data_IF_461964658397
#
_entry.id   IF_461964658397
#
_cell.length_a   1.000
_cell.length_b   1.000
_cell.length_c   1.000
_cell.angle_alpha   90.00
_cell.angle_beta   90.00
_cell.angle_gamma   90.00
#
_symmetry.space_group_name_H-M   'P 1'
#
loop_
_entity.id
_entity.type
_entity.pdbx_description
1 polymer ?
#
# COMPACT_ATOMS: atom_id res chain seq x y z
N UNK A 1 -3.24 -42.97 -22.59
CA UNK A 1 -1.66 -42.68 -22.60
C UNK A 1 -0.95 -40.86 -22.31
N UNK A 2 -1.22 -41.41 -20.76
CA UNK A 2 -0.78 -40.02 -19.68
C UNK A 2 0.56 -39.83 -20.09
N UNK A 3 0.59 -38.86 -21.28
CA UNK A 3 1.87 -37.89 -21.45
C UNK A 3 2.12 -37.51 -20.63
N UNK A 4 3.48 -37.49 -19.76
CA UNK A 4 3.96 -36.96 -18.38
C UNK A 4 4.33 -35.42 -19.32
N UNK A 5 3.26 -34.63 -19.04
CA UNK A 5 3.19 -33.05 -18.82
C UNK A 5 4.33 -32.28 -17.83
N UNK A 6 6.09 -32.53 -19.19
CA UNK A 6 7.10 -31.66 -18.02
C UNK A 6 6.85 -30.39 -18.09
N UNK A 7 6.94 -29.47 -17.54
CA UNK A 7 7.08 -27.96 -17.37
C UNK A 7 8.51 -27.88 -19.20
N UNK A 8 9.22 -28.55 -18.75
CA UNK A 8 10.30 -28.22 -20.00
C UNK A 8 9.77 -29.06 -20.90
N UNK A 9 8.80 -29.62 -21.23
CA UNK A 9 7.78 -29.68 -22.55
C UNK A 9 7.09 -28.65 -23.02
N UNK A 10 6.47 -27.87 -22.14
CA UNK A 10 5.89 -26.30 -22.45
C UNK A 10 7.12 -25.22 -23.46
N UNK A 11 6.58 -24.64 -24.74
CA UNK A 11 7.26 -23.77 -25.38
C UNK A 11 7.82 -22.65 -24.61
N UNK A 12 8.92 -22.49 -24.91
CA UNK A 12 9.79 -21.19 -23.87
C UNK A 12 9.26 -19.97 -23.82
N UNK A 13 8.57 -19.67 -24.95
CA UNK A 13 7.62 -17.94 -24.59
C UNK A 13 6.77 -18.24 -23.75
N UNK A 14 5.70 -19.21 -23.50
CA UNK A 14 5.08 -19.67 -22.44
C UNK A 14 5.21 -19.67 -21.08
N UNK A 15 7.23 -20.55 -21.28
CA UNK A 15 7.49 -20.50 -19.68
C UNK A 15 8.38 -19.04 -19.11
N UNK A 16 8.41 -18.19 -20.00
CA UNK A 16 8.98 -16.92 -19.97
C UNK A 16 7.33 -16.19 -19.27
N UNK A 17 6.38 -15.97 -19.69
CA UNK A 17 4.84 -15.49 -19.31
C UNK A 17 4.85 -16.19 -17.83
N UNK A 18 4.90 -17.84 -17.79
CA UNK A 18 5.14 -18.45 -16.04
C UNK A 18 5.95 -17.98 -15.14
N UNK A 19 7.13 -17.38 -15.56
CA UNK A 19 8.22 -16.44 -14.89
C UNK A 19 8.20 -15.36 -14.52
N UNK A 20 7.21 -14.73 -15.44
CA UNK A 20 6.74 -12.80 -14.88
C UNK A 20 5.89 -13.81 -13.02
N UNK A 21 4.79 -13.89 -14.23
CA UNK A 21 3.72 -14.38 -13.26
C UNK A 21 3.79 -14.79 -11.56
N UNK A 22 5.15 -15.79 -11.76
CA UNK A 22 5.77 -16.23 -10.59
C UNK A 22 6.70 -15.23 -9.91
N UNK A 23 7.73 -14.13 -10.38
CA UNK A 23 7.79 -13.09 -10.00
C UNK A 23 6.95 -12.05 -9.51
N UNK A 24 5.95 -11.56 -9.95
CA UNK A 24 4.33 -11.12 -9.54
C UNK A 24 4.31 -11.36 -8.34
N UNK A 25 3.59 -12.99 -8.45
CA UNK A 25 3.15 -13.27 -7.31
C UNK A 25 4.30 -13.35 -6.14
N UNK A 26 5.64 -13.63 -6.44
CA UNK A 26 6.77 -13.66 -5.13
C UNK A 26 7.15 -12.14 -4.89
N UNK A 27 6.58 -11.03 -5.28
CA UNK A 27 6.84 -9.56 -4.97
C UNK A 27 5.70 -9.29 -4.19
N UNK A 28 4.37 -10.21 -4.00
CA UNK A 28 2.95 -9.94 -3.53
C UNK A 28 3.50 -9.18 -2.06
N UNK A 29 3.08 -8.34 -1.41
CA UNK A 29 2.73 -8.24 0.07
C UNK A 29 1.68 -8.14 0.64
N UNK A 30 1.64 -9.73 1.94
CA UNK A 30 0.99 -9.39 2.62
C UNK A 30 1.44 -9.37 4.07
N UNK A 31 0.51 -8.97 4.91
CA UNK A 31 0.75 -8.45 6.09
C UNK A 31 1.97 -7.71 6.38
N UNK A 32 2.49 -6.83 5.84
CA UNK A 32 3.72 -6.40 5.58
C UNK A 32 4.68 -7.04 5.60
N UNK A 33 5.14 -8.35 5.63
CA UNK A 33 5.89 -9.12 5.48
C UNK A 33 6.95 -9.11 4.09
N UNK A 34 8.07 -8.87 4.57
CA UNK A 34 8.45 -8.66 3.33
C UNK A 34 8.68 -10.14 2.50
N UNK A 35 9.49 -10.24 1.62
CA UNK A 35 9.03 -11.57 0.66
C UNK A 35 10.46 -12.25 0.60
N UNK A 36 10.58 -13.79 0.71
CA UNK A 36 11.75 -13.88 0.70
C UNK A 36 12.11 -14.97 -0.68
N UNK A 37 14.18 -14.43 -0.49
CA UNK A 37 14.12 -15.33 -2.30
C UNK A 37 14.31 -16.70 -1.87
N UNK A 38 14.17 -17.75 -0.94
CA UNK A 38 13.84 -19.17 -0.43
C UNK A 38 13.17 -20.03 -1.84
N UNK A 39 12.30 -19.36 -2.24
CA UNK A 39 11.76 -20.40 -3.78
C UNK A 39 12.16 -19.37 -4.74
N UNK A 40 12.52 -18.59 -5.16
CA UNK A 40 13.44 -18.26 -6.08
C UNK A 40 14.71 -19.31 -5.75
N UNK A 41 15.41 -19.85 -4.96
CA UNK A 41 16.12 -20.63 -4.74
C UNK A 41 16.14 -21.47 -6.01
N UNK A 42 15.30 -22.16 -6.13
CA UNK A 42 14.73 -23.18 -6.55
C UNK A 42 14.72 -23.62 -8.20
N UNK A 43 14.89 -22.39 -8.76
CA UNK A 43 14.81 -22.22 -9.87
C UNK A 43 16.61 -22.09 -10.46
N UNK A 44 17.49 -22.08 -9.84
CA UNK A 44 18.95 -22.12 -9.60
C UNK A 44 19.17 -23.80 -9.85
N UNK A 45 18.29 -24.62 -9.39
CA UNK A 45 18.68 -25.84 -9.62
C UNK A 45 18.52 -26.28 -11.12
N UNK A 46 17.82 -26.22 -12.09
CA UNK A 46 17.54 -26.43 -13.04
C UNK A 46 18.50 -25.34 -14.14
N UNK A 47 19.36 -26.08 -14.77
CA UNK A 47 20.38 -25.03 -15.55
C UNK A 47 19.62 -24.26 -16.60
N UNK A 48 18.82 -24.94 -17.81
CA UNK A 48 17.84 -24.14 -18.41
C UNK A 48 16.87 -23.76 -18.04
N UNK A 49 16.22 -23.48 -16.66
CA UNK A 49 15.13 -22.75 -15.89
C UNK A 49 15.66 -21.49 -15.61
N UNK A 50 17.18 -21.63 -15.05
CA UNK A 50 17.77 -20.81 -14.41
C UNK A 50 18.05 -19.73 -15.82
N UNK A 51 18.64 -20.18 -16.87
CA UNK A 51 19.26 -19.63 -18.09
C UNK A 51 17.99 -18.64 -18.58
N UNK A 52 16.94 -19.62 -18.93
CA UNK A 52 15.88 -18.35 -19.35
C UNK A 52 15.31 -17.53 -18.21
N UNK A 53 15.07 -17.86 -16.82
CA UNK A 53 14.57 -16.98 -15.99
C UNK A 53 15.05 -15.88 -15.46
N UNK A 54 16.63 -15.84 -15.32
CA UNK A 54 17.82 -14.73 -15.00
C UNK A 54 17.43 -13.35 -15.35
N UNK A 55 16.84 -13.24 -16.99
CA UNK A 55 16.61 -12.09 -16.86
C UNK A 55 15.36 -10.88 -16.54
N UNK A 56 14.31 -12.03 -16.23
CA UNK A 56 12.96 -11.21 -15.30
C UNK A 56 13.31 -11.22 -14.02
N UNK A 57 14.01 -12.35 -13.56
CA UNK A 57 14.06 -12.62 -12.28
C UNK A 57 14.88 -12.07 -11.73
N UNK A 58 15.98 -11.69 -12.31
CA UNK A 58 17.54 -10.85 -11.69
C UNK A 58 17.23 -8.95 -11.77
N UNK A 59 15.59 -8.83 -12.17
CA UNK A 59 15.44 -7.65 -12.04
C UNK A 59 14.54 -7.21 -10.27
N UNK A 60 14.62 -7.98 -9.86
CA UNK A 60 14.31 -7.90 -8.40
C UNK A 60 15.25 -8.70 -7.31
N UNK A 61 15.12 -7.89 -6.17
CA UNK A 61 15.99 -8.86 -4.91
C UNK A 61 15.34 -8.23 -3.69
N UNK A 62 15.25 -9.14 -2.63
CA UNK A 62 14.86 -8.58 -1.36
C UNK A 62 16.19 -9.07 -0.27
N UNK A 63 16.50 -8.18 0.49
CA UNK A 63 17.06 -8.31 1.44
C UNK A 63 17.06 -7.93 2.93
N UNK A 64 16.07 -8.55 3.73
CA UNK A 64 15.79 -8.99 4.47
C UNK A 64 16.51 -8.70 6.33
N UNK A 65 18.17 -8.99 5.84
CA UNK A 65 18.90 -9.10 7.31
C UNK A 65 20.05 -8.61 6.25
N UNK A 66 21.50 -7.80 7.38
CA UNK A 66 22.16 -7.74 7.03
C UNK A 66 23.26 -8.76 6.07
N UNK A 67 23.04 -9.83 6.74
CA UNK A 67 23.95 -11.35 6.23
C UNK A 67 23.50 -11.33 4.55
N UNK A 68 21.94 -11.20 4.45
CA UNK A 68 21.86 -10.87 2.89
C UNK A 68 22.48 -9.73 2.11
N UNK A 69 22.35 -8.71 2.37
CA UNK A 69 23.05 -7.52 2.49
C UNK A 69 24.52 -7.74 2.15
N UNK A 70 25.30 -7.96 2.42
CA UNK A 70 26.55 -8.71 2.78
C UNK A 70 27.09 -9.38 1.40
N UNK A 71 26.25 -10.62 1.47
CA UNK A 71 26.22 -11.81 0.64
C UNK A 71 25.90 -11.04 -0.93
N UNK A 72 25.27 -10.10 -1.13
CA UNK A 72 24.90 -9.53 -2.04
C UNK A 72 26.07 -8.35 -2.31
N UNK A 73 26.90 -7.61 -1.61
CA UNK A 73 27.46 -7.13 -1.83
C UNK A 73 29.04 -7.58 -2.50
N UNK A 74 29.19 -9.18 -2.02
CA UNK A 74 30.06 -9.42 -1.99
C UNK A 74 30.22 -10.78 -3.39
N UNK A 75 28.90 -10.86 -3.96
CA UNK A 75 28.89 -11.69 -4.65
C UNK A 75 28.05 -11.55 -5.81
N UNK A 76 27.37 -10.36 -5.46
CA UNK A 76 26.05 -10.02 -7.58
C UNK A 76 27.40 -9.00 -7.97
N UNK A 77 27.48 -9.51 -9.24
CA UNK A 77 28.36 -9.06 -10.27
C UNK A 77 27.63 -7.55 -10.20
N UNK A 78 28.63 -6.77 -10.93
CA UNK A 78 28.04 -5.31 -11.28
C UNK A 78 26.67 -5.21 -12.82
N UNK A 79 26.78 -5.64 -13.46
CA UNK A 79 25.86 -6.27 -14.12
C UNK A 79 24.41 -6.66 -13.58
N UNK A 80 24.65 -7.72 -12.62
CA UNK A 80 23.36 -8.32 -11.71
C UNK A 80 22.87 -7.10 -11.22
N UNK A 81 23.48 -6.37 -10.00
CA UNK A 81 22.94 -5.07 -9.34
C UNK A 81 22.74 -4.16 -10.29
N UNK A 82 23.10 -3.68 -11.07
CA UNK A 82 22.66 -2.45 -12.27
C UNK A 82 21.18 -2.48 -12.61
N UNK A 83 20.92 -4.35 -13.25
CA UNK A 83 19.69 -4.09 -14.04
C UNK A 83 18.30 -4.73 -13.02
N UNK A 84 18.86 -4.35 -11.18
CA UNK A 84 17.66 -4.75 -10.35
C UNK A 84 16.50 -3.27 -10.57
N UNK A 85 15.85 -3.55 -10.77
CA UNK A 85 14.35 -2.23 -10.98
C UNK A 85 13.84 -2.04 -9.28
N UNK A 86 13.43 -2.94 -8.83
CA UNK A 86 12.98 -3.26 -7.63
C UNK A 86 13.16 -4.12 -6.17
N UNK A 87 13.79 -3.38 -5.52
CA UNK A 87 14.32 -3.86 -4.22
C UNK A 87 13.42 -3.61 -3.16
N UNK A 88 13.23 -4.89 -2.50
CA UNK A 88 12.73 -5.09 -1.05
C UNK A 88 13.88 -4.98 -0.30
N UNK A 89 13.83 -4.15 0.98
CA UNK A 89 15.59 -4.03 2.09
C UNK A 89 14.66 -3.86 3.25
N UNK A 90 15.27 -4.13 3.89
CA UNK A 90 15.32 -3.88 5.85
C UNK A 90 15.97 -2.81 6.07
N UNK A 91 15.59 -1.92 6.56
CA UNK A 91 16.43 -0.34 6.54
C UNK A 91 16.31 -0.46 8.08
N UNK A 92 17.96 -0.43 8.66
CA UNK A 92 18.24 -0.29 9.93
C UNK A 92 17.97 0.83 11.11
N UNK A 93 18.46 2.22 9.53
CA UNK A 93 17.65 3.27 10.18
C UNK A 93 18.85 4.57 11.39
N UNK A 94 19.82 3.52 11.41
CA UNK A 94 20.45 4.28 12.63
C UNK A 94 22.03 3.96 12.10
N UNK A 95 22.49 5.71 12.49
CA UNK A 95 23.56 6.55 11.57
C UNK A 95 24.59 6.41 13.40
N UNK A 96 25.71 6.31 12.89
CA UNK A 96 26.66 6.82 14.19
C UNK A 96 27.04 8.10 14.05
N UNK A 97 27.12 9.53 14.53
CA UNK A 97 27.90 10.56 13.82
C UNK A 97 28.84 11.25 15.13
N UNK A 98 29.37 12.45 15.31
CA UNK A 98 30.11 12.62 16.30
C UNK A 98 29.05 13.33 17.39
N UNK A 99 29.79 13.25 18.64
CA UNK A 99 29.64 13.44 19.93
C UNK A 99 28.81 14.68 20.48
N UNK A 100 29.33 15.73 19.63
CA UNK A 100 29.42 17.37 19.92
C UNK A 100 29.22 17.89 18.63
N UNK A 101 27.75 17.56 18.38
CA UNK A 101 26.43 18.25 17.04
C UNK A 101 27.17 19.63 16.85
N UNK A 102 27.98 20.57 17.54
CA UNK A 102 27.76 21.80 17.36
C UNK A 102 29.19 22.00 16.81
N UNK A 103 30.42 21.68 17.37
CA UNK A 103 31.68 21.29 16.86
C UNK A 103 31.92 20.59 15.68
N UNK A 104 31.18 20.15 15.06
CA UNK A 104 31.06 19.00 14.25
C UNK A 104 30.44 18.61 12.85
N UNK A 105 29.52 19.80 12.61
CA UNK A 105 28.26 19.58 11.49
C UNK A 105 28.94 19.41 10.22
N UNK A 106 30.11 19.57 9.78
CA UNK A 106 30.93 18.71 8.55
C UNK A 106 31.12 16.95 8.70
N UNK A 107 30.87 16.36 9.46
CA UNK A 107 31.13 15.24 9.68
C UNK A 107 30.54 14.53 9.15
N UNK A 108 30.65 13.35 8.31
CA UNK A 108 29.62 12.89 7.67
C UNK A 108 28.77 11.81 8.50
N UNK A 109 27.62 11.43 8.68
CA UNK A 109 27.19 10.54 9.17
C UNK A 109 27.14 9.02 8.72
N UNK A 110 27.94 8.29 9.44
CA UNK A 110 28.11 6.72 8.48
C UNK A 110 27.03 5.64 9.45
N UNK A 111 26.39 5.23 8.42
CA UNK A 111 25.04 4.23 8.42
C UNK A 111 26.02 3.17 9.60
N UNK A 112 25.12 2.29 10.08
CA UNK A 112 25.76 1.43 10.78
C UNK A 112 25.74 -0.23 9.55
N UNK A 113 24.41 -0.14 8.98
CA UNK A 113 23.96 -1.20 8.01
C UNK A 113 25.18 -0.83 6.65
N UNK A 114 25.45 -1.83 6.14
CA UNK A 114 25.81 -2.16 4.66
C UNK A 114 25.24 -1.45 3.51
N UNK A 115 23.55 -1.38 3.41
CA UNK A 115 22.33 -1.51 2.69
C UNK A 115 22.73 -0.36 1.68
N UNK A 116 23.42 0.79 1.84
CA UNK A 116 23.49 2.09 1.64
C UNK A 116 24.53 1.91 0.35
N UNK A 117 25.24 0.93 0.76
CA UNK A 117 26.61 -0.19 -0.47
C UNK A 117 25.48 -1.10 -1.06
N UNK A 118 25.14 -1.41 -1.00
CA UNK A 118 24.01 -2.49 -1.98
C UNK A 118 22.92 -1.73 -2.73
N UNK A 119 22.52 -0.65 -2.04
CA UNK A 119 21.82 0.21 -2.94
C UNK A 119 22.35 1.03 -3.91
N UNK A 120 23.86 1.40 -3.91
CA UNK A 120 24.61 1.74 -4.83
C UNK A 120 24.66 1.26 -5.82
N UNK A 121 24.88 0.20 -5.71
CA UNK A 121 25.09 -0.77 -7.32
C UNK A 121 24.09 -0.66 -7.33
N UNK A 122 22.56 -0.82 -7.45
CA UNK A 122 21.37 -0.81 -8.23
C UNK A 122 20.77 0.41 -8.91
N UNK A 123 21.91 0.65 -10.18
CA UNK A 123 21.83 1.89 -10.73
C UNK A 123 20.66 2.16 -11.46
N UNK A 124 19.52 1.31 -11.82
CA UNK A 124 18.46 1.04 -12.43
C UNK A 124 17.25 1.15 -11.37
N UNK A 125 17.14 1.37 -9.87
CA UNK A 125 16.43 0.95 -9.16
C UNK A 125 15.48 1.99 -9.08
N UNK A 126 13.73 1.45 -9.75
CA UNK A 126 12.82 2.71 -9.89
C UNK A 126 11.87 2.63 -8.66
N UNK A 127 11.43 1.16 -7.78
CA UNK A 127 10.76 0.73 -7.27
C UNK A 127 11.83 0.45 -5.55
N UNK A 128 11.50 1.14 -4.50
CA UNK A 128 11.83 0.64 -3.31
C UNK A 128 10.88 0.59 -2.17
N UNK A 129 10.73 -0.94 -1.91
CA UNK A 129 9.87 -1.09 -0.77
C UNK A 129 11.05 -1.39 0.37
N UNK A 130 10.40 -0.66 1.85
CA UNK A 130 11.34 -0.39 2.94
C UNK A 130 10.53 -1.24 3.64
N UNK A 131 10.89 -2.43 4.60
CA UNK A 131 10.16 -3.56 5.63
C UNK A 131 11.26 -2.93 7.29
N UNK A 132 10.21 -3.08 8.22
CA UNK A 132 10.52 -3.13 9.87
C UNK A 132 12.13 -4.12 9.31
N UNK A 133 13.35 -3.25 9.37
CA UNK A 133 14.63 -4.05 10.31
C UNK A 133 14.03 -5.11 12.12
N UNK A 134 14.26 -6.22 11.78
CA UNK A 134 14.02 -7.02 13.14
C UNK A 134 15.37 -7.47 13.53
N UNK A 135 16.26 -7.72 12.95
CA UNK A 135 17.32 -8.08 13.32
C UNK A 135 18.73 -7.22 12.64
N UNK A 136 18.52 -6.00 13.48
CA UNK A 136 19.72 -4.81 13.64
C UNK A 136 21.00 -5.17 14.07
N UNK A 137 21.82 -4.60 13.60
CA UNK A 137 23.55 -4.83 14.00
C UNK A 137 23.50 -4.76 15.68
N UNK A 138 24.02 -5.41 15.96
CA UNK A 138 24.77 -5.60 17.68
C UNK A 138 25.19 -4.40 17.65
N UNK A 139 25.25 -3.10 18.80
CA UNK A 139 25.82 -2.45 19.16
C UNK A 139 26.87 -2.28 20.06
N UNK A 140 27.65 -2.55 21.00
CA UNK A 140 28.28 -2.57 22.12
C UNK A 140 29.00 -0.82 21.99
N UNK A 141 27.71 -0.46 23.16
CA UNK A 141 27.27 0.99 23.59
C UNK A 141 28.97 1.22 24.03
N UNK A 142 29.52 0.41 25.03
CA UNK A 142 30.42 1.38 25.75
C UNK A 142 32.10 1.22 24.60
N UNK A 143 32.00 0.87 23.73
CA UNK A 143 32.97 0.75 22.29
C UNK A 143 33.00 2.00 21.95
N UNK A 144 31.24 2.67 21.61
CA UNK A 144 31.10 3.90 20.63
C UNK A 144 31.62 5.20 21.09
N UNK A 145 32.64 5.99 21.05
CA UNK A 145 32.59 7.18 20.99
C UNK A 145 32.49 7.77 20.16
N UNK A 146 31.13 7.53 19.84
CA UNK A 146 30.02 7.94 18.56
C UNK A 146 29.09 8.43 18.91
N UNK A 147 28.49 9.23 18.82
CA UNK A 147 26.43 9.38 19.21
C UNK A 147 25.99 8.75 18.36
N UNK A 148 24.86 7.68 18.72
CA UNK A 148 23.93 6.84 17.55
C UNK A 148 22.56 7.90 17.72
N UNK A 149 22.21 8.01 16.12
CA UNK A 149 20.53 8.52 15.99
C UNK A 149 20.05 7.71 15.02
N UNK A 150 18.35 8.04 14.94
CA UNK A 150 17.92 7.63 13.93
C UNK A 150 17.79 8.66 13.11
N UNK A 151 18.07 8.32 11.41
CA UNK A 151 18.45 9.19 10.13
C UNK A 151 17.55 8.36 9.07
N UNK A 152 16.64 7.75 8.97
CA UNK A 152 15.70 6.76 8.46
C UNK A 152 16.85 6.49 7.01
N UNK A 153 16.52 7.94 5.85
CA UNK A 153 16.89 8.14 4.22
C UNK A 153 18.06 8.15 4.69
N UNK A 154 19.04 8.58 5.43
CA UNK A 154 20.59 9.05 5.61
C UNK A 154 21.00 7.78 5.69
N UNK A 155 20.63 6.79 6.74
CA UNK A 155 21.30 5.29 6.50
C UNK A 155 21.35 4.44 5.00
N UNK A 156 20.47 5.02 3.94
CA UNK A 156 20.24 4.46 2.72
C UNK A 156 21.03 5.03 1.88
N UNK A 157 21.23 6.68 1.96
CA UNK A 157 21.78 7.58 1.01
C UNK A 157 22.60 8.31 2.10
N UNK A 158 24.01 7.97 2.56
CA UNK A 158 24.37 8.73 3.53
C UNK A 158 25.17 10.10 2.68
N UNK A 159 25.36 9.90 1.08
CA UNK A 159 26.12 10.75 -0.16
C UNK A 159 24.99 11.86 -0.41
N UNK A 160 23.86 11.94 -0.23
CA UNK A 160 23.01 12.56 -0.49
C UNK A 160 22.08 12.58 -1.65
N UNK A 161 22.92 11.15 -2.69
CA UNK A 161 22.43 11.19 -4.17
C UNK A 161 21.39 9.61 -4.24
N UNK A 162 20.42 10.07 -3.97
CA UNK A 162 19.38 9.20 -3.94
C UNK A 162 18.56 8.57 -5.48
N UNK A 163 18.52 7.16 -5.94
CA UNK A 163 17.89 6.58 -6.85
C UNK A 163 16.72 7.78 -7.43
N UNK A 164 16.24 8.26 -8.57
CA UNK A 164 15.39 8.16 -9.16
C UNK A 164 14.02 7.29 -9.01
N UNK A 165 13.15 7.28 -7.95
CA UNK A 165 12.35 6.58 -7.81
C UNK A 165 11.36 7.05 -8.07
N UNK A 166 10.26 6.02 -8.86
CA UNK A 166 8.84 6.11 -9.17
C UNK A 166 7.97 5.74 -8.11
N UNK A 167 8.74 4.33 -7.57
CA UNK A 167 7.25 3.61 -6.61
C UNK A 167 8.36 4.02 -4.90
N UNK A 168 8.11 4.42 -3.63
CA UNK A 168 8.79 4.68 -2.73
C UNK A 168 7.51 4.02 -1.56
N UNK A 169 7.93 2.59 -0.91
CA UNK A 169 6.43 2.10 -0.08
C UNK A 169 7.25 1.99 1.15
N UNK A 170 6.95 2.29 2.47
CA UNK A 170 7.29 1.98 3.77
C UNK A 170 6.11 0.72 4.25
N UNK A 171 7.17 -0.23 4.89
CA UNK A 171 5.98 -1.29 5.70
C UNK A 171 6.82 -1.49 7.07
N UNK A 172 6.53 -0.39 7.56
CA UNK A 172 7.09 -0.41 9.02
C UNK A 172 6.23 -0.59 9.98
N UNK A 173 6.53 -0.83 11.35
CA UNK A 173 5.93 -1.13 12.79
C UNK A 173 5.22 0.46 13.03
N UNK A 174 4.25 0.51 13.59
CA UNK A 174 3.24 1.59 14.37
C UNK A 174 4.06 2.73 14.98
N UNK A 175 5.22 1.96 16.27
CA UNK A 175 6.17 2.55 16.68
C UNK A 175 7.65 3.21 15.82
N UNK A 176 8.03 2.52 14.50
CA UNK A 176 8.77 3.53 13.92
C UNK A 176 8.73 4.84 13.38
N UNK A 177 9.63 5.62 13.95
CA UNK A 177 9.34 7.25 13.56
C UNK A 177 10.17 7.53 12.07
N UNK A 178 9.89 7.87 11.30
CA UNK A 178 10.23 8.07 9.78
C UNK A 178 9.85 9.82 9.49
N UNK A 179 10.91 10.78 9.35
CA UNK A 179 11.05 11.50 8.61
C UNK A 179 11.01 11.34 6.97
N UNK A 180 10.39 11.27 6.16
CA UNK A 180 10.21 11.15 4.32
C UNK A 180 10.76 12.31 3.55
N UNK A 181 11.65 11.96 2.70
CA UNK A 181 12.01 13.24 1.88
C UNK A 181 13.15 13.96 2.57
N UNK A 182 13.52 13.49 3.46
CA UNK A 182 14.87 13.92 3.91
C UNK A 182 16.37 14.33 2.99
N UNK A 183 16.16 12.85 2.42
CA UNK A 183 17.01 12.99 1.23
C UNK A 183 16.35 12.07 -0.63
N UNK A 184 15.29 11.54 -0.30
CA UNK A 184 14.59 10.92 -1.49
C UNK A 184 14.01 11.97 -1.89
N UNK A 185 14.10 12.09 -3.30
CA UNK A 185 13.47 12.81 -4.13
C UNK A 185 11.93 13.01 -3.97
N UNK A 186 10.89 13.72 -3.71
CA UNK A 186 9.25 13.33 -3.98
C UNK A 186 8.89 13.90 -5.57
N UNK A 187 9.38 14.48 -6.08
CA UNK A 187 8.98 15.20 -7.82
C UNK A 187 8.42 14.20 -8.50
N UNK A 188 9.75 12.97 -8.28
CA UNK A 188 8.94 11.63 -9.29
C UNK A 188 8.23 10.56 -8.64
N UNK A 189 7.68 10.92 -7.71
CA UNK A 189 7.25 9.65 -6.98
C UNK A 189 5.92 9.50 -7.39
N UNK A 190 5.63 8.55 -8.31
CA UNK A 190 4.16 8.03 -8.96
C UNK A 190 2.92 7.36 -7.99
N UNK A 191 4.10 6.58 -7.01
CA UNK A 191 3.35 5.53 -5.83
C UNK A 191 3.96 6.01 -4.87
N UNK A 192 3.06 6.36 -3.49
CA UNK A 192 3.64 6.31 -2.57
C UNK A 192 3.02 5.95 -1.40
N UNK A 193 3.38 4.35 -0.27
CA UNK A 193 2.85 4.02 0.43
C UNK A 193 3.29 4.36 1.74
N UNK A 194 2.92 5.05 2.64
CA UNK A 194 3.33 5.10 3.80
C UNK A 194 2.53 3.98 5.40
N UNK A 195 3.00 3.69 6.21
CA UNK A 195 2.51 3.00 7.68
C UNK A 195 3.76 3.28 8.32
N UNK A 196 2.97 3.70 9.99
CA UNK A 196 3.67 3.66 10.84
C UNK A 196 3.58 5.37 11.15
N UNK A 197 4.64 5.67 11.66
CA UNK A 197 5.02 7.13 12.39
C UNK A 197 5.75 7.95 11.44
N UNK A 198 5.00 8.67 10.36
CA UNK A 198 5.87 8.96 9.02
C UNK A 198 5.48 10.54 9.00
N UNK A 199 6.46 11.55 9.18
CA UNK A 199 6.43 12.90 8.91
C UNK A 199 6.67 13.02 7.54
N UNK A 200 6.03 14.19 7.05
CA UNK A 200 5.92 15.01 5.64
C UNK A 200 6.61 15.99 6.34
N UNK A 201 7.62 16.63 5.41
CA UNK A 201 8.03 18.32 5.49
C UNK A 201 6.17 18.94 5.35
N UNK A 202 6.36 20.29 5.70
CA UNK A 202 5.19 20.94 6.06
C UNK A 202 4.85 21.44 4.57
N UNK A 203 5.21 21.15 3.56
CA UNK A 203 4.56 21.21 2.22
C UNK A 203 5.44 20.81 0.95
N UNK A 204 5.31 19.38 0.58
CA UNK A 204 6.13 18.66 -0.72
C UNK A 204 5.10 18.89 -1.81
N UNK A 205 5.77 19.44 -3.04
CA UNK A 205 5.67 19.54 -4.44
C UNK A 205 5.99 18.11 -4.18
N UNK A 206 4.00 17.34 -5.26
CA UNK A 206 4.30 15.84 -5.62
C UNK A 206 3.45 15.60 -6.92
N UNK A 207 4.22 16.28 -7.78
CA UNK A 207 3.52 16.44 -9.54
C UNK A 207 3.39 15.16 -10.07
N UNK A 208 3.92 14.24 -10.16
CA UNK A 208 4.04 12.82 -10.32
C UNK A 208 3.28 11.86 -9.80
N UNK A 209 2.71 12.44 -8.47
CA UNK A 209 1.24 11.06 -7.74
C UNK A 209 0.50 10.69 -7.90
N UNK A 210 0.38 9.94 -8.31
CA UNK A 210 -0.90 9.21 -8.38
C UNK A 210 -1.57 8.03 -7.77
N UNK A 211 -0.88 7.27 -7.09
CA UNK A 211 -0.88 6.08 -5.98
C UNK A 211 -0.48 6.34 -4.68
N UNK A 212 -1.38 7.04 -3.83
CA UNK A 212 -1.61 6.96 -2.21
C UNK A 212 -2.04 5.92 -1.54
N UNK A 213 -1.25 5.77 -0.84
CA UNK A 213 -1.75 4.60 0.47
C UNK A 213 -1.06 4.92 1.79
N UNK A 214 -2.13 5.59 2.72
CA UNK A 214 -2.05 5.37 4.15
C UNK A 214 -2.42 4.21 4.96
N UNK A 215 -1.50 3.43 5.35
CA UNK A 215 -2.03 1.97 6.14
C UNK A 215 -1.55 2.28 7.90
N UNK A 216 -2.71 2.21 8.74
CA UNK A 216 -2.09 2.58 9.96
C UNK A 216 -1.13 3.48 10.30
N UNK A 217 -1.24 4.62 10.04
CA UNK A 217 -0.61 5.84 10.54
C UNK A 217 -0.32 6.13 11.76
N UNK A 218 0.22 6.43 12.58
CA UNK A 218 0.46 6.78 13.81
C UNK A 218 1.18 7.90 14.50
N UNK A 219 1.87 8.94 13.28
CA UNK A 219 2.09 10.34 13.63
C UNK A 219 0.43 11.28 13.85
N UNK A 220 1.08 12.66 14.50
CA UNK A 220 0.07 13.50 13.99
C UNK A 220 0.37 14.67 12.96
N UNK A 221 0.61 14.26 12.10
CA UNK A 221 1.18 15.00 10.89
C UNK A 221 0.00 15.59 10.02
N UNK A 222 -1.22 14.24 10.24
CA UNK A 222 -2.55 14.32 9.27
C UNK A 222 -3.56 14.60 10.16
N UNK A 223 -2.96 14.75 11.51
CA UNK A 223 -4.04 15.60 12.29
C UNK A 223 -4.02 17.04 12.45
N UNK A 224 -3.01 17.62 11.73
CA UNK A 224 -2.50 18.87 11.64
C UNK A 224 -2.70 18.99 10.53
N UNK A 225 -2.65 18.36 9.16
CA UNK A 225 -2.54 19.01 7.90
C UNK A 225 -3.38 18.66 6.78
N UNK A 226 -4.29 19.15 6.16
CA UNK A 226 -4.77 17.85 4.94
C UNK A 226 -4.68 17.42 3.97
N UNK A 227 -4.62 16.99 3.04
CA UNK A 227 -4.67 15.95 1.75
C UNK A 227 -4.03 17.13 1.23
N UNK A 228 -4.75 18.09 0.62
CA UNK A 228 -3.78 19.27 0.09
C UNK A 228 -2.40 20.26 0.57
N UNK A 229 -2.51 20.20 1.45
CA UNK A 229 -1.49 20.64 2.64
C UNK A 229 -0.11 20.23 2.34
N UNK A 230 -0.49 18.45 2.63
CA UNK A 230 0.69 17.64 3.03
C UNK A 230 1.13 16.90 1.28
N UNK A 231 0.11 17.11 0.03
CA UNK A 231 0.82 16.66 -1.21
C UNK A 231 0.50 17.61 -2.07
N UNK A 232 0.72 18.53 -2.07
CA UNK A 232 0.28 20.34 -2.94
C UNK A 232 0.78 19.46 -4.53
N UNK A 233 0.25 19.67 -5.25
CA UNK A 233 0.09 19.49 -7.34
C UNK A 233 0.13 18.44 -7.36
N UNK A 234 -0.91 17.30 -6.39
CA UNK A 234 -0.60 15.72 -6.74
C UNK A 234 -2.37 15.73 -7.51
N UNK A 235 -1.98 14.53 -8.81
CA UNK A 235 -3.16 14.27 -9.02
C UNK A 235 -3.76 13.28 -9.11
N UNK A 236 -4.00 12.75 -8.19
CA UNK A 236 -4.17 11.04 -7.74
C UNK A 236 -5.46 10.36 -8.22
N UNK A 237 -5.11 9.00 -8.87
CA UNK A 237 -6.03 8.65 -9.57
C UNK A 237 -6.04 7.07 -8.71
N UNK A 238 -5.65 6.68 -7.45
CA UNK A 238 -5.55 5.76 -6.10
C UNK A 238 -5.62 6.46 -5.41
N UNK A 239 -6.99 6.46 -4.29
CA UNK A 239 -6.62 6.91 -2.63
C UNK A 239 -6.70 5.87 -1.76
N UNK A 240 -6.01 5.38 -0.58
CA UNK A 240 -5.97 4.08 -0.04
C UNK A 240 -6.04 4.72 1.11
N UNK A 241 -6.79 4.11 2.15
CA UNK A 241 -6.60 4.53 3.53
C UNK A 241 -7.01 3.33 4.75
N UNK A 242 -6.30 3.58 5.46
CA UNK A 242 -6.75 2.17 6.50
C UNK A 242 -6.50 2.21 7.65
N UNK A 243 -7.37 2.44 8.85
CA UNK A 243 -7.22 2.53 10.16
C UNK A 243 -6.37 0.86 10.40
N UNK A 244 -4.73 1.01 10.44
CA UNK A 244 -4.38 -0.14 10.65
C UNK A 244 -4.05 -0.18 12.35
N UNK A 245 -4.03 0.81 12.84
CA UNK A 245 -3.92 0.84 14.61
C UNK A 245 -4.75 1.45 15.15
N UNK A 246 -5.68 1.27 16.75
CA UNK A 246 -6.41 2.16 17.38
C UNK A 246 -6.29 3.18 17.57
N UNK A 247 -5.01 3.75 18.12
CA UNK A 247 -4.09 4.84 18.16
C UNK A 247 -3.97 5.51 17.00
N UNK A 248 -4.08 5.22 16.00
CA UNK A 248 -3.28 5.74 14.91
C UNK A 248 -4.13 7.28 14.20
N UNK A 249 -3.47 7.76 13.34
CA UNK A 249 -4.37 8.90 12.77
C UNK A 249 -6.13 8.19 11.92
N UNK A 250 -6.87 9.41 12.44
CA UNK A 250 -8.22 8.52 12.16
C UNK A 250 -8.63 10.06 11.17
N UNK A 251 -9.15 9.12 9.92
CA UNK A 251 -9.60 10.20 8.67
C UNK A 251 -10.72 10.89 9.35
N UNK A 252 -10.94 12.33 8.46
CA UNK A 252 -12.33 13.17 9.07
C UNK A 252 -12.89 13.42 8.14
N UNK A 253 -14.08 14.11 7.89
CA UNK A 253 -14.49 14.99 6.84
C UNK A 253 -13.75 15.57 6.15
N UNK A 254 -13.25 16.19 7.25
CA UNK A 254 -12.15 17.78 6.03
C UNK A 254 -11.10 17.21 5.81
N UNK A 255 -10.77 15.59 5.88
CA UNK A 255 -9.44 15.33 5.15
C UNK A 255 -10.17 14.27 3.96
N UNK A 256 -11.35 14.23 3.91
CA UNK A 256 -12.07 13.91 2.91
C UNK A 256 -12.51 14.38 1.73
N UNK A 257 -12.99 15.70 2.59
CA UNK A 257 -13.24 17.02 1.74
C UNK A 257 -12.13 17.69 0.84
N UNK A 258 -11.03 17.35 1.34
CA UNK A 258 -9.42 17.58 0.85
C UNK A 258 -9.48 17.18 -0.34
N UNK A 259 -9.34 15.41 -0.22
CA UNK A 259 -8.82 15.12 -1.57
C UNK A 259 -10.02 14.99 -2.27
N UNK A 260 -11.21 15.18 -1.87
CA UNK A 260 -12.29 15.43 -3.24
C UNK A 260 -11.69 16.56 -4.18
N UNK A 261 -11.49 17.62 -3.49
CA UNK A 261 -11.25 19.49 -3.80
C UNK A 261 -9.91 18.92 -4.95
N UNK A 262 -8.79 18.40 -4.58
CA UNK A 262 -7.57 18.36 -4.95
C UNK A 262 -7.72 17.52 -5.90
N UNK A 263 -8.23 16.05 -5.85
CA UNK A 263 -7.94 15.05 -6.62
C UNK A 263 -9.27 14.39 -7.27
N UNK A 264 -10.50 14.74 -7.16
CA UNK A 264 -11.51 14.12 -7.21
C UNK A 264 -12.53 14.17 -9.04
N UNK A 265 -11.49 15.10 -9.41
CA UNK A 265 -11.56 14.97 -11.11
C UNK A 265 -11.05 13.72 -11.36
N UNK A 266 -10.01 13.25 -10.94
CA UNK A 266 -9.13 12.30 -11.54
C UNK A 266 -9.11 10.74 -11.11
N UNK A 267 -9.89 11.06 -9.64
CA UNK A 267 -9.84 9.95 -9.02
C UNK A 267 -10.59 8.46 -9.24
N UNK A 268 -9.93 7.33 -9.61
CA UNK A 268 -11.00 6.70 -9.36
C UNK A 268 -10.63 5.54 -9.12
N UNK A 269 -9.66 4.91 -7.78
CA UNK A 269 -10.14 4.00 -6.97
C UNK A 269 -9.83 4.84 -5.64
N UNK A 270 -10.89 4.59 -4.89
CA UNK A 270 -11.07 5.30 -3.49
C UNK A 270 -11.88 3.96 -2.64
N UNK A 271 -10.63 3.88 -1.54
CA UNK A 271 -10.59 2.70 -0.10
C UNK A 271 -10.68 3.48 0.71
N UNK A 272 -11.75 3.03 1.73
CA UNK A 272 -11.59 3.55 3.01
C UNK A 272 -12.04 2.74 4.03
N UNK A 273 -10.82 2.28 4.84
CA UNK A 273 -11.17 1.13 5.63
C UNK A 273 -11.09 1.51 7.56
N UNK A 274 -11.71 1.19 7.97
CA UNK A 274 -12.10 1.37 9.24
C UNK A 274 -12.50 2.78 9.78
N UNK A 275 -13.42 3.55 9.00
CA UNK A 275 -13.07 5.03 8.88
C UNK A 275 -14.46 4.54 10.03
N UNK A 276 -14.41 6.00 11.55
CA UNK A 276 -15.28 6.24 12.30
C UNK A 276 -16.22 7.59 12.41
N UNK A 277 -15.37 8.38 11.94
CA UNK A 277 -15.35 9.85 12.03
C UNK A 277 -15.72 10.35 10.98
N UNK A 278 -16.22 9.38 9.81
CA UNK A 278 -16.38 10.26 8.82
C UNK A 278 -18.24 10.05 8.49
N UNK A 279 -19.05 10.96 8.27
CA UNK A 279 -20.66 11.07 8.54
C UNK A 279 -20.78 10.84 6.84
N UNK A 280 -22.35 10.29 7.25
CA UNK A 280 -22.92 9.67 5.38
C UNK A 280 -22.89 10.75 4.39
N UNK A 281 -22.82 12.56 5.25
CA UNK A 281 -23.10 13.41 4.34
C UNK A 281 -22.44 13.78 3.69
N UNK A 282 -20.85 13.55 4.19
CA UNK A 282 -19.49 14.19 3.62
C UNK A 282 -18.94 12.97 2.26
N UNK A 283 -19.29 12.28 2.78
CA UNK A 283 -19.29 11.16 1.87
C UNK A 283 -20.06 10.99 0.73
N UNK A 284 -21.43 11.28 0.53
CA UNK A 284 -22.13 11.29 0.10
C UNK A 284 -21.68 12.96 -0.94
N UNK A 285 -21.17 13.91 -0.45
CA UNK A 285 -20.77 15.52 -1.42
C UNK A 285 -19.49 15.09 -1.78
N UNK A 286 -19.00 14.37 -1.08
CA UNK A 286 -17.18 14.21 -2.01
C UNK A 286 -17.24 13.13 -3.58
N UNK A 287 -18.41 11.64 -2.83
CA UNK A 287 -18.73 11.38 -4.50
C UNK A 287 -19.38 12.20 -5.30
N UNK A 288 -20.16 13.21 -5.37
CA UNK A 288 -20.71 13.84 -6.23
C UNK A 288 -19.18 14.23 -7.04
N UNK A 289 -18.61 14.82 -6.11
CA UNK A 289 -16.99 15.46 -7.04
C UNK A 289 -16.41 14.57 -7.48
N UNK A 290 -16.28 13.36 -7.57
CA UNK A 290 -15.76 11.97 -8.38
C UNK A 290 -16.23 10.98 -9.50
N UNK A 291 -16.30 11.97 -10.19
CA UNK A 291 -17.22 11.55 -11.81
C UNK A 291 -16.52 10.01 -12.40
N UNK A 292 -15.56 10.11 -12.34
CA UNK A 292 -14.57 9.04 -13.04
C UNK A 292 -14.48 7.93 -11.69
N UNK A 293 -15.34 7.82 -10.69
CA UNK A 293 -14.39 6.71 -9.88
C UNK A 293 -15.39 5.17 -10.10
N UNK A 294 -14.26 4.37 -10.44
CA UNK A 294 -14.64 3.11 -11.22
C UNK A 294 -14.29 2.28 -9.55
N UNK A 295 -13.91 2.40 -8.82
CA UNK A 295 -13.40 1.60 -7.50
C UNK A 295 -13.59 2.23 -6.07
N UNK A 296 -14.69 1.66 -5.67
CA UNK A 296 -15.12 2.72 -4.25
C UNK A 296 -15.61 1.35 -3.24
N UNK A 297 -14.34 1.54 -1.88
CA UNK A 297 -14.64 0.10 -1.14
C UNK A 297 -14.44 0.75 0.23
N UNK A 298 -15.47 1.00 1.03
CA UNK A 298 -16.10 1.21 2.52
C UNK A 298 -16.06 0.39 3.19
N UNK A 299 -15.17 0.98 4.54
CA UNK A 299 -15.16 0.01 5.48
C UNK A 299 -15.83 0.62 6.30
N UNK A 300 -17.38 1.39 7.23
CA UNK A 300 -17.57 2.23 8.11
C UNK A 300 -17.98 1.27 9.59
N UNK A 301 -17.15 2.20 10.63
CA UNK A 301 -17.77 1.72 12.21
C UNK A 301 -18.87 2.96 12.56
N UNK A 302 -20.01 2.12 12.71
CA UNK A 302 -21.18 3.27 12.83
C UNK A 302 -21.20 3.19 14.44
N UNK A 303 -21.76 4.69 14.89
CA UNK A 303 -21.59 4.99 16.34
C UNK A 303 -23.32 5.34 16.80
N UNK A 304 -23.42 6.79 15.73
CA UNK A 304 -24.73 7.62 16.21
C UNK A 304 -25.33 7.57 14.74
N UNK A 305 -24.75 7.42 13.44
CA UNK A 305 -25.81 8.14 12.35
C UNK A 305 -25.41 6.74 11.37
N UNK A 306 -25.89 6.64 10.62
CA UNK A 306 -25.68 6.16 8.97
C UNK A 306 -26.79 6.26 8.09
N UNK A 307 -26.64 7.07 6.88
CA UNK A 307 -27.85 7.40 6.23
C UNK A 307 -27.47 6.91 4.45
N UNK A 308 -28.87 6.41 3.71
CA UNK A 308 -28.24 6.00 2.05
C UNK A 308 -27.93 6.83 1.46
N UNK A 309 -28.03 7.78 1.83
CA UNK A 309 -27.41 9.63 0.83
C UNK A 309 -25.94 9.35 -0.19
N UNK A 310 -24.81 8.35 0.49
CA UNK A 310 -23.44 8.33 -0.29
C UNK A 310 -23.98 7.20 -1.52
N UNK A 311 -24.98 5.82 -1.06
CA UNK A 311 -25.49 5.31 -2.35
C UNK A 311 -26.38 5.77 -3.42
N UNK A 312 -26.85 6.72 -2.49
CA UNK A 312 -27.49 7.83 -3.86
C UNK A 312 -26.61 8.66 -5.12
N UNK A 313 -25.16 9.06 -4.03
CA UNK A 313 -24.04 9.89 -5.20
C UNK A 313 -23.39 9.00 -5.32
N UNK A 314 -23.53 7.77 -5.41
CA UNK A 314 -22.59 7.04 -6.25
C UNK A 314 -22.26 7.36 -8.15
N UNK A 315 -21.34 7.54 -8.41
CA UNK A 315 -21.28 7.66 -10.14
C UNK A 315 -21.64 6.38 -10.75
N UNK A 316 -21.96 6.68 -11.73
CA UNK A 316 -22.43 5.58 -12.61
C UNK A 316 -21.15 5.02 -13.43
N UNK A 317 -20.23 5.90 -13.27
CA UNK A 317 -18.81 4.78 -13.54
C UNK A 317 -18.46 3.56 -12.78
N UNK A 318 -18.90 3.36 -11.06
CA UNK A 318 -18.43 2.22 -10.32
C UNK A 318 -18.98 0.93 -11.49
N UNK A 319 -17.74 0.39 -11.61
CA UNK A 319 -17.28 -0.83 -11.87
C UNK A 319 -17.37 -2.07 -10.43
N UNK A 320 -16.60 -1.64 -8.94
CA UNK A 320 -16.39 -2.18 -7.91
C UNK A 320 -16.91 -1.56 -7.36
N UNK A 321 -17.72 -1.93 -6.35
CA UNK A 321 -18.00 -1.54 -5.27
C UNK A 321 -18.15 -2.65 -3.71
N UNK A 322 -17.48 -2.06 -2.92
CA UNK A 322 -17.16 -3.16 -1.39
C UNK A 322 -17.56 -1.77 -0.50
N UNK A 323 -18.90 -2.68 0.42
CA UNK A 323 -19.13 -2.13 1.80
C UNK A 323 -19.44 -3.09 2.69
N UNK A 324 -18.65 -2.40 3.99
CA UNK A 324 -18.47 -3.48 5.02
C UNK A 324 -18.93 -2.26 6.21
N UNK A 325 -20.17 -2.91 7.24
CA UNK A 325 -20.42 -2.02 8.42
C UNK A 325 -19.92 -2.39 9.46
N UNK A 326 -19.60 -1.92 10.43
CA UNK A 326 -19.59 -2.98 11.84
C UNK A 326 -20.41 -2.05 12.89
N UNK A 327 -20.69 -1.95 13.82
CA UNK A 327 -20.73 -1.35 15.20
C UNK A 327 -19.33 -0.89 15.77
N UNK A 328 -19.32 0.44 16.65
CA UNK A 328 -18.40 0.87 17.59
C UNK A 328 -19.02 -0.27 18.79
N UNK A 329 -17.95 -0.41 19.65
CA UNK A 329 -18.36 -0.72 20.63
C UNK A 329 -19.14 -0.21 22.11
N UNK A 330 -20.11 -1.43 22.82
CA UNK A 330 -21.24 -0.34 23.14
C UNK A 330 -22.30 1.02 22.22
N UNK A 331 -22.40 0.92 21.05
CA UNK A 331 -22.68 1.64 19.99
C UNK A 331 -24.36 0.36 19.88
N UNK A 332 -25.50 1.54 19.73
CA UNK A 332 -26.71 0.75 19.48
C UNK A 332 -26.82 0.15 17.89
N UNK A 333 -27.44 -0.66 17.55
CA UNK A 333 -27.51 -1.27 15.93
C UNK A 333 -28.63 -0.07 15.63
N UNK A 334 -28.01 0.49 14.43
CA UNK A 334 -29.01 1.12 13.43
C UNK A 334 -29.48 0.15 12.69
N UNK A 335 -30.41 -0.73 13.10
CA UNK A 335 -31.09 -1.44 12.12
C UNK A 335 -32.32 -0.90 10.90
N UNK A 336 -32.69 0.12 11.38
CA UNK A 336 -33.92 0.67 10.15
C UNK A 336 -32.84 1.55 9.53
N UNK A 337 -31.55 2.17 10.04
CA UNK A 337 -31.30 2.83 8.68
C UNK A 337 -30.39 1.75 8.02
N UNK A 338 -29.51 0.96 8.36
CA UNK A 338 -28.91 -0.41 7.99
C UNK A 338 -30.02 -1.35 6.95
N UNK A 339 -31.01 -1.10 6.88
CA UNK A 339 -32.60 -1.80 6.39
C UNK A 339 -32.97 -0.93 5.31
N UNK A 340 -32.72 0.73 5.34
CA UNK A 340 -32.91 1.44 4.01
C UNK A 340 -31.80 1.37 3.57
N UNK A 341 -30.79 1.15 3.80
CA UNK A 341 -28.94 1.04 3.11
C UNK A 341 -28.89 0.19 2.25
N UNK A 342 -29.65 -1.25 2.92
CA UNK A 342 -29.95 -2.69 2.16
C UNK A 342 -30.88 -2.16 1.13
N UNK A 343 -31.97 -1.49 1.00
CA UNK A 343 -32.94 -1.13 -0.22
C UNK A 343 -32.24 -0.43 -0.83
N UNK A 344 -31.30 0.79 -0.65
CA UNK A 344 -30.62 1.79 -1.60
C UNK A 344 -29.94 0.88 -2.28
N UNK A 345 -28.99 0.13 -2.08
CA UNK A 345 -28.04 -0.65 -2.79
C UNK A 345 -28.71 -1.26 -3.81
N UNK A 346 -30.08 -2.23 -3.19
CA UNK A 346 -30.27 -2.96 -4.13
C UNK A 346 -31.09 -1.90 -5.37
N UNK A 347 -32.21 -1.39 -5.16
CA UNK A 347 -32.43 0.22 -6.18
C UNK A 347 -31.32 0.43 -6.86
N UNK A 348 -30.72 1.10 -6.36
CA UNK A 348 -29.49 2.33 -7.22
C UNK A 348 -28.31 1.40 -7.55
N UNK A 349 -27.59 0.71 -6.60
CA UNK A 349 -26.34 -0.38 -7.23
C UNK A 349 -26.78 -1.46 -8.23
N UNK A 350 -27.38 -2.87 -7.66
CA UNK A 350 -27.53 -3.44 -8.38
C UNK A 350 -28.58 -3.66 -9.40
N UNK A 351 -29.63 -2.57 -9.09
CA UNK A 351 -30.71 -2.46 -10.48
C UNK A 351 -30.40 -1.24 -11.54
N UNK A 352 -29.42 -0.58 -10.93
CA UNK A 352 -28.79 0.29 -11.92
C UNK A 352 -28.95 -0.08 -13.62
N UNK A 353 -28.61 0.80 -14.35
CA UNK A 353 -29.02 0.35 -15.79
C UNK A 353 -27.46 -0.51 -16.09
N UNK A 354 -26.07 0.38 -15.81
CA UNK A 354 -24.85 -0.37 -16.24
C UNK A 354 -24.57 -1.33 -14.86
N UNK A 355 -24.50 -2.58 -15.34
CA UNK A 355 -24.27 -3.60 -14.05
C UNK A 355 -22.70 -3.64 -13.64
N UNK A 356 -22.65 -3.35 -12.40
CA UNK A 356 -20.75 -3.09 -11.99
C UNK A 356 -20.73 -4.32 -12.24
N UNK A 357 -18.83 -4.52 -12.20
CA UNK A 357 -18.71 -5.92 -12.35
C UNK A 357 -18.80 -6.57 -11.29
N UNK A 358 -17.97 -6.11 -10.02
CA UNK A 358 -18.00 -6.75 -8.29
C UNK A 358 -18.38 -6.31 -7.16
N UNK A 359 -19.52 -6.98 -6.65
CA UNK A 359 -19.98 -5.96 -5.22
C UNK A 359 -19.91 -6.95 -4.23
N UNK A 360 -18.97 -6.40 -3.49
CA UNK A 360 -18.87 -7.40 -2.03
C UNK A 360 -19.64 -6.42 -0.67
N UNK A 361 -20.67 -7.32 -0.28
CA UNK A 361 -20.98 -6.53 0.91
C UNK A 361 -20.82 -7.36 1.78
N UNK A 362 -20.52 -6.99 3.39
CA UNK A 362 -20.45 -7.30 4.76
C UNK A 362 -21.52 -6.62 5.52
N UNK A 363 -22.70 -7.28 6.07
CA UNK A 363 -23.96 -6.42 6.84
C UNK A 363 -24.18 -7.70 7.32
N UNK A 364 -25.18 -7.28 8.45
CA UNK A 364 -25.43 -8.47 9.26
C UNK A 364 -26.37 -9.48 8.76
N UNK A 365 -26.12 -10.56 9.44
CA UNK A 365 -27.16 -11.84 8.51
C UNK A 365 -28.40 -11.45 8.92
N UNK A 366 -29.27 -10.67 10.03
CA UNK A 366 -30.54 -10.70 10.45
C UNK A 366 -31.56 -9.65 9.06
N UNK A 367 -30.52 -9.08 8.03
CA UNK A 367 -30.95 -8.14 7.71
C UNK A 367 -30.59 -8.85 6.30
N UNK A 368 -29.58 -10.04 6.13
CA UNK A 368 -29.62 -10.35 4.72
C UNK A 368 -30.60 -11.52 4.81
N UNK A 369 -31.16 -12.49 5.71
CA UNK A 369 -31.99 -13.45 5.93
C UNK A 369 -33.66 -12.95 5.93
N UNK A 370 -33.31 -11.41 6.27
CA UNK A 370 -34.95 -10.79 6.03
C UNK A 370 -35.85 -10.80 4.49
N UNK A 371 -36.57 -11.53 4.46
CA UNK A 371 -37.54 -11.13 3.05
C UNK A 371 -36.50 -11.86 1.98
N UNK A 372 -35.71 -13.43 2.62
CA UNK A 372 -35.12 -13.79 1.13
C UNK A 372 -33.90 -12.82 0.87
N UNK A 373 -33.55 -11.96 1.32
CA UNK A 373 -32.69 -10.80 0.39
C UNK A 373 -31.45 -11.25 0.22
N UNK A 374 -30.86 -12.09 0.79
CA UNK A 374 -29.55 -12.52 -0.06
C UNK A 374 -29.27 -12.82 -1.03
N UNK A 375 -30.47 -14.26 -0.87
CA UNK A 375 -30.88 -15.17 -2.51
C UNK A 375 -31.46 -14.17 -3.92
N UNK A 376 -32.52 -13.30 -3.40
CA UNK A 376 -32.85 -12.32 -3.94
C UNK A 376 -32.03 -11.77 -4.77
N UNK A 377 -30.60 -10.70 -3.54
CA UNK A 377 -29.50 -10.45 -4.71
C UNK A 377 -28.37 -11.51 -5.78
N UNK A 378 -28.20 -12.81 -5.16
CA UNK A 378 -27.69 -13.66 -5.54
C UNK A 378 -28.35 -14.23 -7.05
N UNK A 379 -29.42 -14.01 -6.96
CA UNK A 379 -30.59 -14.36 -8.58
C UNK A 379 -30.18 -13.26 -9.42
N UNK A 380 -30.31 -12.08 -8.65
CA UNK A 380 -30.18 -10.37 -9.39
C UNK A 380 -28.76 -10.80 -9.77
N UNK A 381 -27.86 -10.69 -9.08
CA UNK A 381 -26.28 -10.99 -9.79
C UNK A 381 -26.17 -11.96 -10.92
N UNK A 382 -26.50 -13.38 -10.55
CA UNK A 382 -26.79 -14.00 -11.71
C UNK A 382 -27.50 -13.39 -13.05
N UNK A 383 -28.56 -13.04 -13.16
CA UNK A 383 -29.48 -12.44 -14.14
C UNK A 383 -28.52 -11.32 -14.68
N UNK A 384 -27.97 -10.95 -13.99
CA UNK A 384 -27.13 -9.32 -14.27
C UNK A 384 -25.71 -9.99 -14.71
N UNK A 385 -24.88 -11.11 -14.36
CA UNK A 385 -23.67 -11.45 -14.97
C UNK A 385 -22.41 -10.72 -14.03
N UNK A 386 -22.93 -10.36 -12.93
CA UNK A 386 -22.01 -9.87 -12.16
C UNK A 386 -21.17 -10.50 -10.53
N UNK A 387 -20.18 -10.28 -10.49
CA UNK A 387 -19.84 -10.91 -8.91
C UNK A 387 -20.43 -10.62 -7.72
N UNK A 388 -20.77 -11.43 -7.31
CA UNK A 388 -21.32 -10.76 -5.92
C UNK A 388 -20.74 -11.57 -4.97
N UNK A 389 -20.17 -11.12 -3.37
CA UNK A 389 -19.54 -12.00 -2.80
C UNK A 389 -20.25 -11.02 -1.35
N UNK A 390 -20.61 -12.44 -0.28
CA UNK A 390 -21.12 -11.97 0.90
C UNK A 390 -19.74 -12.00 1.93
N UNK A 391 -19.53 -10.84 2.75
CA UNK A 391 -18.67 -11.30 4.31
C UNK A 391 -17.52 -10.63 4.24
N UNK A 392 -16.51 -10.48 4.67
CA UNK A 392 -15.33 -9.72 5.18
C UNK A 392 -14.24 -10.01 3.59
N UNK A 393 -14.22 -8.48 3.45
CA UNK A 393 -13.15 -8.29 2.29
C UNK A 393 -11.83 -7.01 2.21
N UNK A 394 -11.74 -7.06 3.65
CA UNK A 394 -10.64 -5.96 3.47
C UNK A 394 -9.41 -6.42 3.11
N UNK A 395 -9.15 -7.55 3.29
CA UNK A 395 -7.59 -7.80 3.10
C UNK A 395 -7.56 -8.07 1.74
N UNK A 396 -8.59 -7.91 0.91
CA UNK A 396 -8.04 -7.99 -0.98
C UNK A 396 -7.08 -6.41 -1.39
N UNK A 397 -7.64 -5.20 -0.54
CA UNK A 397 -8.15 -3.82 -1.75
C UNK A 397 -6.88 -3.44 -0.78
N UNK A 398 -6.18 -4.02 0.47
CA UNK A 398 -5.01 -3.18 0.86
C UNK A 398 -3.60 -3.80 0.19
N UNK A 399 -4.18 -5.19 -1.05
CA UNK A 399 -3.11 -5.64 -1.88
C UNK A 399 -3.20 -4.98 -3.30
N UNK A 400 -3.90 -4.56 -3.70
CA UNK A 400 -4.11 -4.25 -5.35
C UNK A 400 -3.39 -2.52 -5.39
N UNK A 401 -2.35 -2.54 -5.32
CA UNK A 401 -1.89 -1.51 -5.91
C UNK A 401 -1.38 -1.46 -7.96
N UNK A 402 -1.31 -0.52 -8.61
CA UNK A 402 -0.62 -1.12 -9.90
C UNK A 402 0.58 -1.26 -9.78
N UNK A 403 1.17 -2.70 -9.94
CA UNK A 403 2.61 -2.85 -9.85
C UNK A 403 3.49 -2.44 -11.30
#
# INVERSE_FOLDING_TARGET
>A
MSGNLSFLGIPAELRLVVYELYLSEHQHVSNRRQPSNHHIRLLYICKQVFDEAVSIIGRYVSLQHERQINAFILHATESQAAQIHLADVANDGRVSGPTNASVDADQPLVPLSNLHLALRRMTSLTCLRVFQCRQGIPINIQKINARLAIRFEHAMYPSGYPHHLTAYELFLDPETRVTLFEVVLPQFIEVLRVTGECHLPAAVCMPALRHLMLYGITGNHFDQHTVEESLSGCRLHSFIYGLGHRLGFEIRNRHLESLASVAGAHLRKLVLLGCSRLTSTVIAACLENMPKLEHFALSLVTVDELRTNFVLSLPPTISVFKLQLTNAWYAIPLLSDERGLCNALEDVLLRRPIAPQHVCVCLRNSLMIEGDRQDRWKELARNRCFQLDFGLWQGEDLEDLPS
#
